data_IF_654964733261
#
_entry.id   IF_654964733261
#
_cell.length_a   1.000
_cell.length_b   1.000
_cell.length_c   1.000
_cell.angle_alpha   90.00
_cell.angle_beta   90.00
_cell.angle_gamma   90.00
#
_symmetry.space_group_name_H-M   'P 1'
#
loop_
_entity.id
_entity.type
_entity.pdbx_description
1 polymer ?
#
# COMPACT_ATOMS: atom_id res chain seq x y z
N UNK A 1 -2.13 3.25 -16.83
CA UNK A 1 -1.86 1.70 -16.89
C UNK A 1 -0.80 1.17 -15.83
N UNK A 2 -0.08 0.67 -14.70
CA UNK A 2 0.74 0.20 -13.67
C UNK A 2 1.39 -1.52 -15.35
N UNK A 3 2.04 -1.46 -15.25
CA UNK A 3 2.86 -2.37 -15.90
C UNK A 3 2.78 -3.46 -15.05
N UNK A 4 2.38 -5.29 -15.36
CA UNK A 4 2.29 -6.64 -14.56
C UNK A 4 3.40 -7.18 -14.88
N UNK A 5 4.55 -8.08 -13.96
CA UNK A 5 5.41 -9.13 -14.55
C UNK A 5 5.03 -9.35 -16.04
N UNK A 6 4.35 -9.47 -16.73
CA UNK A 6 4.36 -10.07 -18.10
C UNK A 6 5.54 -9.25 -18.97
N UNK A 7 6.08 -7.94 -18.48
CA UNK A 7 6.86 -7.01 -19.29
C UNK A 7 7.85 -6.95 -18.55
N UNK A 8 9.15 -6.78 -19.01
CA UNK A 8 10.31 -5.74 -18.16
C UNK A 8 9.55 -4.67 -17.09
N UNK A 9 9.55 -4.94 -15.77
CA UNK A 9 9.42 -3.63 -15.29
C UNK A 9 10.58 -3.47 -14.03
N UNK A 10 11.65 -3.30 -14.06
CA UNK A 10 12.59 -3.08 -13.51
C UNK A 10 13.80 -2.48 -14.01
N UNK A 11 14.97 -2.08 -14.17
CA UNK A 11 15.91 -1.34 -14.92
C UNK A 11 17.12 -0.92 -13.41
N UNK A 12 18.22 -2.09 -12.97
CA UNK A 12 18.69 -2.64 -14.21
C UNK A 12 17.51 -4.52 -13.82
N UNK A 13 17.54 -5.27 -15.41
CA UNK A 13 16.40 -6.26 -15.20
C UNK A 13 16.81 -7.23 -14.40
N UNK A 14 17.93 -7.32 -13.65
CA UNK A 14 18.55 -8.48 -12.87
C UNK A 14 17.78 -7.88 -11.33
N UNK A 15 17.58 -7.02 -11.14
CA UNK A 15 16.52 -6.43 -9.84
C UNK A 15 15.27 -7.11 -9.87
N UNK A 16 14.52 -7.24 -10.97
CA UNK A 16 13.11 -8.24 -10.28
C UNK A 16 13.41 -9.31 -10.21
N UNK A 17 14.09 -10.29 -10.45
CA UNK A 17 14.62 -11.48 -9.40
C UNK A 17 15.18 -10.61 -7.36
N UNK A 18 16.03 -10.01 -7.81
CA UNK A 18 16.55 -9.68 -6.41
C UNK A 18 14.75 -8.97 -5.69
N UNK A 19 13.91 -8.94 -6.18
CA UNK A 19 12.64 -8.59 -5.37
C UNK A 19 11.93 -9.59 -4.80
N UNK A 20 11.85 -10.29 -6.11
CA UNK A 20 11.03 -11.65 -6.22
C UNK A 20 11.73 -12.17 -4.37
N UNK A 21 13.39 -12.69 -4.77
CA UNK A 21 13.89 -13.59 -3.49
C UNK A 21 13.99 -12.65 -2.24
N UNK A 22 13.65 -11.05 -2.46
CA UNK A 22 13.61 -10.17 -1.08
C UNK A 22 11.65 -10.18 -0.15
N UNK A 23 11.08 -10.51 -1.28
CA UNK A 23 9.65 -10.18 -1.32
C UNK A 23 8.84 -12.04 -1.14
N UNK A 24 9.67 -12.63 -0.53
CA UNK A 24 9.19 -13.95 -0.01
C UNK A 24 9.11 -14.86 -1.49
N UNK A 25 9.86 -14.80 -1.90
CA UNK A 25 9.87 -15.50 -4.11
C UNK A 25 8.32 -14.37 -4.59
N UNK A 26 8.02 -13.44 -4.42
CA UNK A 26 6.61 -13.10 -5.19
C UNK A 26 6.73 -11.34 -4.61
N UNK A 27 7.47 -10.69 -5.76
CA UNK A 27 6.99 -9.08 -5.49
C UNK A 27 5.80 -8.22 -6.01
N UNK A 28 4.90 -8.45 -5.31
CA UNK A 28 3.30 -7.61 -5.59
C UNK A 28 3.25 -6.57 -5.96
N UNK A 29 3.41 -5.96 -7.82
CA UNK A 29 3.31 -4.70 -8.20
C UNK A 29 2.05 -3.57 -7.45
N UNK A 30 0.66 -4.49 -7.61
CA UNK A 30 -0.55 -4.05 -7.00
C UNK A 30 -1.51 -5.11 -7.04
N UNK A 31 -2.62 -4.55 -6.27
CA UNK A 31 -3.93 -5.95 -6.54
C UNK A 31 -5.15 -5.27 -7.40
N UNK A 32 -4.63 -5.84 -8.32
CA UNK A 32 -5.83 -5.37 -9.34
C UNK A 32 -7.57 -5.50 -9.07
N UNK A 33 -7.79 -7.12 -8.42
CA UNK A 33 -8.89 -7.31 -8.11
C UNK A 33 -9.69 -6.35 -6.85
N UNK A 34 -9.22 -5.12 -6.82
CA UNK A 34 -9.53 -4.69 -5.59
C UNK A 34 -11.27 -4.01 -5.17
N UNK A 35 -11.77 -4.61 -6.65
CA UNK A 35 -13.91 -4.34 -6.30
C UNK A 35 -13.61 -5.59 -6.48
N UNK A 36 -13.64 -6.60 -5.76
CA UNK A 36 -13.81 -8.51 -5.51
C UNK A 36 -15.06 -7.98 -4.37
N UNK A 37 -15.62 -8.97 -4.30
CA UNK A 37 -16.83 -9.05 -3.28
C UNK A 37 -16.13 -10.11 -2.22
N UNK A 38 -14.88 -10.51 -2.49
CA UNK A 38 -14.26 -11.30 -1.71
C UNK A 38 -13.10 -10.54 -0.89
N UNK A 39 -13.87 -10.20 0.05
CA UNK A 39 -13.53 -8.76 0.83
C UNK A 39 -11.87 -9.05 2.03
N UNK A 40 -12.58 -10.36 2.52
CA UNK A 40 -11.37 -10.96 3.36
C UNK A 40 -9.96 -11.62 2.69
N UNK A 41 -9.80 -12.08 1.38
CA UNK A 41 -9.13 -11.73 0.59
C UNK A 41 -8.34 -10.65 -0.09
N UNK A 42 -9.24 -10.55 -0.65
CA UNK A 42 -8.98 -8.42 -0.62
C UNK A 42 -7.71 -7.82 0.50
N UNK A 43 -8.44 -8.24 1.40
CA UNK A 43 -7.66 -7.66 2.72
C UNK A 43 -6.44 -8.24 2.69
N UNK A 44 -6.00 -9.52 3.10
CA UNK A 44 -5.22 -10.59 2.88
C UNK A 44 -3.94 -9.78 1.82
N UNK A 45 -4.63 -9.46 0.98
CA UNK A 45 -3.83 -9.21 -0.28
C UNK A 45 -3.29 -7.66 -0.40
N UNK A 46 -3.70 -6.67 0.35
CA UNK A 46 -3.03 -5.73 0.54
C UNK A 46 -2.11 -5.81 1.16
N UNK A 47 -2.38 -6.39 2.73
CA UNK A 47 -0.86 -6.61 3.66
C UNK A 47 -0.18 -7.17 3.04
N UNK A 48 -0.38 -8.26 2.44
CA UNK A 48 1.04 -8.83 2.21
C UNK A 48 1.45 -7.99 1.11
N UNK A 49 0.88 -7.49 -0.14
CA UNK A 49 1.55 -6.36 -1.11
C UNK A 49 1.86 -5.24 -0.23
N UNK A 50 1.90 -4.73 0.42
CA UNK A 50 2.57 -3.59 1.27
C UNK A 50 3.41 -4.16 2.41
N UNK A 51 3.55 -5.33 2.97
CA UNK A 51 4.45 -6.31 3.55
C UNK A 51 5.43 -6.45 3.01
N UNK A 52 5.35 -7.41 2.01
CA UNK A 52 6.42 -7.34 1.01
C UNK A 52 7.18 -6.13 0.40
N UNK A 53 6.84 -4.99 -0.01
CA UNK A 53 7.04 -3.76 -0.50
C UNK A 53 7.83 -3.23 0.95
N UNK A 54 7.65 -2.92 1.65
CA UNK A 54 8.18 -3.12 3.51
C UNK A 54 9.72 -3.25 3.51
N UNK A 55 9.37 -4.49 3.28
CA UNK A 55 10.45 -5.50 3.46
C UNK A 55 11.87 -6.16 2.68
N UNK A 56 11.50 -5.13 1.25
CA UNK A 56 12.33 -5.20 0.16
C UNK A 56 12.82 -3.44 0.27
N UNK A 57 12.44 -2.68 0.60
CA UNK A 57 12.77 -1.19 0.99
C UNK A 57 13.64 -1.09 2.13
N UNK A 58 13.25 -1.92 3.50
CA UNK A 58 14.12 -2.19 4.57
C UNK A 58 15.41 -2.72 4.17
N UNK A 59 15.25 -3.75 3.50
CA UNK A 59 16.19 -4.42 3.20
C UNK A 59 17.77 -3.55 1.97
N UNK A 60 17.06 -3.11 1.32
CA UNK A 60 18.05 -1.87 0.34
C UNK A 60 18.32 -0.79 1.24
N UNK A 61 17.43 -0.30 2.41
CA UNK A 61 17.98 0.84 3.09
C UNK A 61 18.88 0.30 4.17
N UNK A 62 19.03 -0.90 4.31
CA UNK A 62 20.03 -1.19 5.60
C UNK A 62 21.78 -2.04 4.73
N UNK A 63 21.50 -2.14 3.39
CA UNK A 63 22.90 -3.11 2.68
C UNK A 63 22.88 -2.24 1.90
N UNK A 64 22.45 -0.99 1.32
CA UNK A 64 23.05 -0.04 0.65
C UNK A 64 23.52 1.44 0.88
N UNK A 65 24.05 2.08 0.15
CA UNK A 65 23.90 3.68 0.23
C UNK A 65 23.59 3.74 -1.04
N UNK A 66 22.73 5.24 -0.79
CA UNK A 66 21.58 5.79 -1.36
C UNK A 66 22.01 7.25 -1.38
N UNK A 67 22.61 7.61 -2.43
CA UNK A 67 22.39 9.34 -2.60
C UNK A 67 20.55 9.89 -3.34
N UNK A 68 19.74 9.29 -3.03
CA UNK A 68 18.18 9.01 -3.57
C UNK A 68 18.09 8.55 -3.44
N UNK A 69 16.52 8.02 -2.91
CA UNK A 69 15.28 6.87 -2.77
C UNK A 69 13.97 6.87 -2.61
N UNK A 70 13.35 6.48 -3.42
CA UNK A 70 11.92 7.07 -3.74
C UNK A 70 11.15 5.65 -3.25
N UNK A 71 10.26 5.87 -2.73
CA UNK A 71 9.42 4.26 -2.55
C UNK A 71 7.79 4.70 -2.32
N UNK A 72 7.04 4.39 -3.07
CA UNK A 72 5.53 4.43 -3.37
C UNK A 72 4.76 3.70 -2.84
N UNK A 73 3.69 3.36 -1.39
CA UNK A 73 3.31 2.28 -1.11
C UNK A 73 2.29 2.73 -1.85
N UNK A 74 1.26 1.47 -1.96
CA UNK A 74 -0.15 1.28 -3.17
C UNK A 74 -1.29 0.92 -2.13
N UNK A 75 -0.72 0.64 -0.79
CA UNK A 75 -2.05 0.02 -0.25
C UNK A 75 -3.31 0.85 0.46
N UNK A 76 -2.64 2.07 0.77
CA UNK A 76 -3.86 2.99 0.66
C UNK A 76 -5.00 2.96 0.19
N UNK A 77 -4.27 3.55 -1.38
CA UNK A 77 -5.38 3.44 -2.59
C UNK A 77 -6.42 2.36 -2.55
N UNK A 78 -5.81 1.25 -2.21
CA UNK A 78 -6.14 0.15 -2.48
C UNK A 78 -7.43 -0.60 -1.62
N UNK A 79 -7.05 -0.08 -0.65
CA UNK A 79 -8.19 -0.36 0.83
C UNK A 79 -9.38 0.52 0.85
N UNK A 80 -8.46 1.99 0.47
CA UNK A 80 -9.79 2.84 0.29
C UNK A 80 -10.47 2.57 -0.70
N UNK A 81 -10.48 1.98 -1.97
CA UNK A 81 -11.50 1.31 -3.08
C UNK A 81 -12.18 0.36 -2.41
N UNK A 82 -11.19 -0.36 -1.51
CA UNK A 82 -11.96 -1.77 -1.38
C UNK A 82 -12.62 -2.17 0.24
N UNK A 83 -12.30 -0.94 0.89
CA UNK A 83 -13.12 -0.86 1.84
C UNK A 83 -14.21 0.28 2.87
N UNK A 84 -13.94 1.34 1.67
CA UNK A 84 -14.36 3.05 2.74
C UNK A 84 -15.90 2.09 2.74
N UNK A 85 -16.82 1.69 1.80
CA UNK A 85 -18.17 1.59 2.21
C UNK A 85 -18.80 1.17 3.93
N UNK A 86 -17.57 0.48 4.11
CA UNK A 86 -17.84 -0.61 5.11
C UNK A 86 -16.99 0.39 6.92
N UNK A 87 -16.37 1.63 6.36
CA UNK A 87 -15.36 1.93 7.84
C UNK A 87 -16.16 3.13 8.10
N UNK A 88 -16.86 3.96 6.57
CA UNK A 88 -17.88 5.57 7.02
C UNK A 88 -19.12 5.13 7.11
N UNK A 89 -19.86 5.30 8.36
CA UNK A 89 -21.47 5.81 8.34
C UNK A 89 -22.16 6.39 7.64
N UNK A 90 -21.61 7.17 6.77
CA UNK A 90 -22.13 8.21 6.21
C UNK A 90 -22.37 8.00 4.63
N UNK A 91 -21.51 6.72 4.43
CA UNK A 91 -21.96 6.30 2.93
C UNK A 91 -23.26 5.54 2.85
N UNK A 92 -23.66 6.05 1.68
CA UNK A 92 -24.77 5.32 0.90
C UNK A 92 -25.09 3.71 1.27
N UNK A 93 -24.21 2.47 1.44
CA UNK A 93 -23.91 1.59 1.12
C UNK A 93 -23.74 0.80 2.48
N UNK A 94 -23.50 1.82 3.64
CA UNK A 94 -22.80 1.33 4.83
C UNK A 94 -24.25 0.44 5.58
N UNK A 95 -23.54 -0.87 6.59
CA UNK A 95 -24.26 -1.39 7.14
C UNK A 95 -23.39 -1.36 8.54
N UNK A 96 -24.37 -1.10 9.42
CA UNK A 96 -23.78 -1.48 10.93
C UNK A 96 -23.64 -2.56 11.26
N UNK A 97 -22.65 -2.90 11.75
CA UNK A 97 -22.19 -4.29 12.87
C UNK A 97 -21.36 -5.28 11.66
N UNK A 98 -21.06 -4.59 10.61
CA UNK A 98 -19.96 -5.36 9.62
C UNK A 98 -19.01 -5.51 10.23
N UNK A 99 -18.31 -6.49 9.80
CA UNK A 99 -16.66 -7.28 10.21
C UNK A 99 -15.83 -6.29 9.67
N UNK A 100 -15.92 -5.34 8.54
CA UNK A 100 -14.45 -4.87 8.12
C UNK A 100 -14.62 -2.97 8.70
N UNK A 101 -15.79 -2.64 9.64
CA UNK A 101 -15.96 -1.44 10.13
C UNK A 101 -14.45 -0.72 10.41
N UNK A 102 -13.53 -1.47 11.21
CA UNK A 102 -11.91 -1.33 11.41
C UNK A 102 -10.86 -1.09 10.61
N UNK A 103 -11.35 -2.07 9.24
CA UNK A 103 -10.31 -2.17 8.72
C UNK A 103 -9.20 -0.87 8.14
N UNK A 104 -9.80 0.23 7.72
CA UNK A 104 -9.02 1.45 7.50
C UNK A 104 -8.56 1.96 8.19
N UNK A 105 -8.81 1.90 9.85
CA UNK A 105 -8.33 2.21 10.77
C UNK A 105 -7.00 1.55 11.39
N UNK A 106 -7.58 0.29 11.21
CA UNK A 106 -5.92 -0.45 11.91
C UNK A 106 -4.88 -0.75 10.79
N UNK A 107 -5.23 -1.07 9.30
CA UNK A 107 -4.52 -0.90 8.24
C UNK A 107 -3.51 0.78 8.39
N UNK A 108 -3.67 1.66 9.06
CA UNK A 108 -3.47 3.02 8.76
C UNK A 108 -2.12 2.90 9.96
N UNK A 109 -3.01 2.19 11.12
CA UNK A 109 -2.26 2.18 12.23
C UNK A 109 -0.88 1.03 12.24
N UNK A 110 -1.60 0.26 11.61
CA UNK A 110 -0.54 -0.56 10.91
C UNK A 110 0.55 0.29 10.09
N UNK A 111 0.12 0.57 8.82
CA UNK A 111 1.48 0.94 7.99
C UNK A 111 1.96 2.60 8.53
N UNK A 112 1.53 3.07 9.56
CA UNK A 112 2.27 4.27 10.25
C UNK A 112 3.89 3.51 11.33
N UNK A 113 2.94 2.41 12.05
CA UNK A 113 4.40 1.65 12.39
C UNK A 113 5.86 1.40 11.55
N UNK A 114 5.23 0.79 10.20
CA UNK A 114 6.65 0.76 9.62
C UNK A 114 6.79 1.55 8.71
N UNK A 115 6.23 3.03 8.77
CA UNK A 115 6.92 3.62 7.97
C UNK A 115 7.42 4.40 9.27
N UNK A 116 7.47 4.10 10.54
CA UNK A 116 8.60 4.64 11.35
C UNK A 116 9.58 3.77 11.29
N UNK A 117 9.50 2.81 11.20
CA UNK A 117 10.88 1.51 11.22
C UNK A 117 11.84 2.09 9.64
N UNK A 118 10.73 2.32 8.69
CA UNK A 118 11.83 2.65 7.55
C UNK A 118 12.39 4.07 7.53
N UNK A 119 11.72 5.22 8.28
CA UNK A 119 12.36 6.49 8.77
C UNK A 119 13.50 6.22 9.38
N UNK A 120 13.78 5.38 10.80
CA UNK A 120 14.74 5.01 11.22
C UNK A 120 15.85 4.80 10.64
N UNK A 121 15.53 4.31 9.42
CA UNK A 121 16.30 3.49 8.45
C UNK A 121 17.14 5.17 7.61
N UNK A 122 16.87 5.54 7.52
CA UNK A 122 17.10 6.39 6.80
C UNK A 122 18.36 7.93 7.18
N UNK A 123 18.06 7.59 8.83
CA UNK A 123 19.10 8.54 9.52
C UNK A 123 18.94 9.74 9.84
N UNK A 124 19.53 10.36 10.72
CA UNK A 124 19.31 11.72 11.27
C UNK A 124 19.70 12.86 10.02
N UNK A 125 20.82 12.57 9.30
CA UNK A 125 21.27 13.38 8.07
C UNK A 125 20.48 13.24 6.64
N UNK A 126 19.32 12.80 6.82
CA UNK A 126 18.40 12.77 5.69
C UNK A 126 17.27 13.67 5.96
N UNK A 127 17.42 14.11 4.55
CA UNK A 127 16.13 14.74 4.25
C UNK A 127 14.87 14.10 3.22
N UNK A 128 14.08 13.80 4.36
CA UNK A 128 12.70 13.30 4.30
C UNK A 128 11.19 13.65 4.03
N UNK A 129 10.93 12.93 2.77
CA UNK A 129 9.51 14.17 2.30
C UNK A 129 8.82 12.78 2.23
N UNK A 130 7.57 12.93 3.11
CA UNK A 130 6.60 12.23 3.12
C UNK A 130 5.15 13.18 2.15
N UNK A 131 4.78 12.28 0.94
CA UNK A 131 3.55 13.20 0.06
C UNK A 131 2.94 12.16 -0.42
N UNK A 132 1.53 12.54 -1.13
CA UNK A 132 0.59 12.04 -1.16
C UNK A 132 0.24 12.62 -2.70
N UNK A 133 -0.46 11.64 -3.79
CA UNK A 133 -0.35 12.12 -5.22
C UNK A 133 -1.68 12.55 -5.05
N UNK A 134 -3.01 12.15 -4.34
CA UNK A 134 -4.46 12.38 -3.72
C UNK A 134 -4.91 11.66 -2.85
N UNK A 135 -6.09 12.57 -2.34
CA UNK A 135 -6.88 12.44 -1.26
C UNK A 135 -7.73 10.96 -1.87
N UNK A 136 -8.61 10.22 -0.71
CA UNK A 136 -9.71 9.68 -1.33
C UNK A 136 -11.08 10.61 -0.84
N UNK A 137 -12.19 11.11 -2.11
CA UNK A 137 -13.08 11.74 -2.15
C UNK A 137 -13.86 10.93 -0.60
N UNK A 138 -14.37 11.17 0.60
CA UNK A 138 -15.66 10.35 0.52
C UNK A 138 -17.06 11.04 -0.01
N UNK A 139 -17.73 9.41 -0.35
CA UNK A 139 -18.95 9.85 -0.85
C UNK A 139 -19.88 10.07 -0.08
N UNK A 140 -19.43 11.44 0.23
CA UNK A 140 -20.07 12.46 0.59
C UNK A 140 -20.80 13.43 0.05
N UNK A 141 -22.00 13.19 -0.80
CA UNK A 141 -23.25 13.00 -1.65
C UNK A 141 -22.91 14.62 -2.16
N UNK A 142 -22.36 14.03 -3.48
CA UNK A 142 -23.37 14.78 -4.64
C UNK A 142 -24.72 15.33 -4.83
N UNK A 143 -25.02 15.89 -3.95
CA UNK A 143 -26.35 16.58 -3.95
C UNK A 143 -26.31 17.57 -4.82
N UNK A 144 -26.09 17.59 -6.13
CA UNK A 144 -26.28 18.99 -7.16
C UNK A 144 -28.13 19.12 -7.34
N UNK A 145 -28.48 19.82 -6.82
CA UNK A 145 -30.12 19.93 -7.17
C UNK A 145 -30.80 19.26 -8.30
#
# INVERSE_FOLDING_TARGET
>A
MTPDKSVPYTYPPEIAAELDALADGDYIIDVSDFRTDEKARLLEQIYTMSRRGIQVVRHWLTHREWDFFMFVEMGPDRIHHGFWRYCDPTHRLYEPGNHFRNTLRDYYRWLDERIGEVLDLAGPETAVLVVSDHGAPGDAGRRLH
#
